data_IF_091898126536
#
_entry.id   IF_091898126536
#
_cell.length_a   1.000
_cell.length_b   1.000
_cell.length_c   1.000
_cell.angle_alpha   90.00
_cell.angle_beta   90.00
_cell.angle_gamma   90.00
#
_symmetry.space_group_name_H-M   'P 1'
#
loop_
_entity.id
_entity.type
_entity.pdbx_description
1 polymer ?
#
# COMPACT_ATOMS: atom_id res chain seq x y z
N UNK A 1 -32.65 26.77 5.83
CA UNK A 1 -32.50 25.82 4.84
C UNK A 1 -32.06 24.70 5.28
N UNK A 2 -33.52 23.59 4.96
CA UNK A 2 -33.09 22.25 5.15
C UNK A 2 -32.80 21.15 3.86
N UNK A 3 -31.62 20.68 4.35
CA UNK A 3 -31.19 20.01 3.23
C UNK A 3 -31.16 18.78 3.22
N UNK A 4 -31.86 18.19 2.31
CA UNK A 4 -32.22 16.57 2.06
C UNK A 4 -31.30 15.78 1.87
N UNK A 5 -30.64 15.53 2.62
CA UNK A 5 -29.20 14.71 2.44
C UNK A 5 -29.39 12.92 2.01
N UNK A 6 -28.86 12.23 0.71
CA UNK A 6 -28.59 10.70 1.17
C UNK A 6 -27.19 10.68 2.43
N UNK A 7 -26.91 9.53 3.07
CA UNK A 7 -26.29 9.32 3.63
C UNK A 7 -25.12 9.08 2.62
N UNK A 8 -23.66 9.69 3.46
CA UNK A 8 -22.90 9.34 2.78
C UNK A 8 -22.45 9.33 1.72
N UNK A 9 -23.44 10.73 0.71
CA UNK A 9 -23.17 10.96 -0.81
C UNK A 9 -21.47 11.34 -0.78
N UNK A 10 -20.81 11.26 -1.56
CA UNK A 10 -19.42 12.22 -2.35
C UNK A 10 -20.14 13.16 -3.04
N UNK A 11 -21.09 13.25 -3.37
CA UNK A 11 -22.14 14.34 -3.73
C UNK A 11 -22.65 15.66 -3.23
N UNK A 12 -23.28 15.23 -2.29
CA UNK A 12 -23.02 15.87 -0.93
C UNK A 12 -21.91 16.94 -0.66
N UNK A 13 -21.02 15.75 -0.22
CA UNK A 13 -19.95 16.56 0.23
C UNK A 13 -19.09 17.54 -0.27
N UNK A 14 -19.33 17.64 -1.78
CA UNK A 14 -18.76 18.38 -3.03
C UNK A 14 -19.21 20.16 -2.74
N UNK A 15 -21.02 19.57 -2.35
CA UNK A 15 -21.73 20.56 -2.93
C UNK A 15 -21.75 21.38 -1.90
N UNK A 16 -21.45 20.60 -0.44
CA UNK A 16 -20.68 21.50 1.00
C UNK A 16 -19.73 22.44 0.70
N UNK A 17 -18.88 21.48 0.34
CA UNK A 17 -17.14 22.40 0.31
C UNK A 17 -17.37 23.57 -1.02
N UNK A 18 -18.83 23.47 -1.82
CA UNK A 18 -18.80 24.85 -2.74
C UNK A 18 -19.53 25.56 -2.28
N UNK A 19 -20.24 25.18 -1.24
CA UNK A 19 -21.10 26.43 -0.77
C UNK A 19 -19.84 26.92 0.48
N UNK A 20 -19.43 26.70 1.17
CA UNK A 20 -18.52 27.00 2.02
C UNK A 20 -17.50 27.78 1.78
N UNK A 21 -17.01 27.64 0.21
CA UNK A 21 -16.10 27.83 -0.54
C UNK A 21 -16.59 29.38 -0.58
N UNK A 22 -17.70 29.48 -1.34
CA UNK A 22 -18.33 30.63 -1.24
C UNK A 22 -18.40 31.54 -0.55
N UNK A 23 -19.51 31.21 0.74
CA UNK A 23 -19.45 31.73 1.83
C UNK A 23 -18.13 32.02 2.58
N UNK A 24 -17.07 31.71 2.72
CA UNK A 24 -15.90 32.34 2.90
C UNK A 24 -15.18 33.09 2.69
N UNK A 25 -15.21 33.05 0.83
CA UNK A 25 -14.81 34.27 0.11
C UNK A 25 -15.23 35.50 0.64
N UNK A 26 -16.81 35.22 0.60
CA UNK A 26 -17.84 36.53 0.60
C UNK A 26 -17.73 37.13 1.94
N UNK A 27 -17.12 36.33 2.94
CA UNK A 27 -16.85 36.49 4.34
C UNK A 27 -15.94 37.18 4.38
N UNK A 28 -14.49 37.04 3.78
CA UNK A 28 -13.55 37.57 3.75
C UNK A 28 -13.50 38.75 3.25
N UNK A 29 -13.97 38.86 2.17
CA UNK A 29 -14.43 40.09 1.40
C UNK A 29 -15.13 41.13 2.32
N UNK A 30 -16.11 41.00 3.26
CA UNK A 30 -16.60 41.50 3.97
C UNK A 30 -16.01 42.30 4.97
N UNK A 31 -15.07 41.11 5.45
CA UNK A 31 -14.11 41.41 6.40
C UNK A 31 -13.08 42.61 6.42
N UNK A 32 -12.42 42.46 5.27
CA UNK A 32 -10.76 43.18 4.99
C UNK A 32 -11.09 44.01 3.80
N UNK A 33 -12.21 43.98 2.58
CA UNK A 33 -12.40 44.65 1.62
C UNK A 33 -13.01 46.09 1.57
N UNK A 34 -13.57 46.44 2.96
CA UNK A 34 -14.59 47.39 3.15
C UNK A 34 -15.51 47.74 2.69
N UNK A 35 -16.54 48.60 2.71
CA UNK A 35 -17.84 48.64 2.36
C UNK A 35 -18.36 48.90 0.75
N UNK A 36 -18.96 47.49 0.74
CA UNK A 36 -19.74 47.29 -0.79
C UNK A 36 -20.75 47.11 -0.23
N UNK A 37 -21.94 47.79 -1.44
CA UNK A 37 -23.08 47.45 -1.38
C UNK A 37 -23.29 45.51 -1.90
N UNK A 38 -24.24 44.79 -0.97
CA UNK A 38 -24.64 43.73 -1.20
C UNK A 38 -23.99 42.65 -2.57
N UNK A 39 -25.01 43.39 -3.55
CA UNK A 39 -24.81 43.40 -5.03
C UNK A 39 -23.30 43.81 -5.60
N UNK A 40 -22.66 44.44 -4.50
CA UNK A 40 -21.03 44.03 -5.38
C UNK A 40 -19.96 43.02 -4.91
N UNK A 41 -20.38 42.71 -3.47
CA UNK A 41 -19.80 41.72 -2.89
C UNK A 41 -20.29 40.70 -3.47
N UNK A 42 -21.76 40.36 -4.20
CA UNK A 42 -21.61 39.04 -4.52
C UNK A 42 -20.64 39.21 -5.93
N UNK A 43 -20.98 40.07 -6.43
CA UNK A 43 -20.25 39.98 -8.25
C UNK A 43 -18.65 39.86 -7.73
N UNK A 44 -17.59 40.56 -6.54
CA UNK A 44 -16.51 40.33 -6.57
C UNK A 44 -16.04 38.86 -5.97
N UNK A 45 -17.21 38.54 -4.80
CA UNK A 45 -16.82 37.00 -4.99
C UNK A 45 -17.02 35.78 -5.95
N UNK A 46 -18.15 35.79 -7.06
CA UNK A 46 -18.28 35.58 -8.41
C UNK A 46 -16.82 35.61 -9.12
N UNK A 47 -16.20 36.53 -9.40
CA UNK A 47 -15.44 37.14 -9.89
C UNK A 47 -13.67 36.64 -9.45
N UNK A 48 -14.06 35.84 -8.24
CA UNK A 48 -12.67 35.68 -7.53
C UNK A 48 -12.63 33.99 -7.72
N UNK A 49 -13.93 33.42 -7.69
CA UNK A 49 -13.84 32.29 -7.84
C UNK A 49 -14.31 31.51 -9.24
N UNK A 50 -14.09 32.24 -10.22
CA UNK A 50 -14.16 32.12 -11.81
C UNK A 50 -12.90 31.71 -12.22
N UNK A 51 -11.81 32.14 -11.51
CA UNK A 51 -10.61 31.85 -11.41
C UNK A 51 -9.94 30.54 -11.07
N UNK A 52 -10.26 29.15 -11.56
CA UNK A 52 -9.73 27.86 -11.44
C UNK A 52 -8.43 27.80 -12.25
N UNK A 53 -7.63 27.19 -11.52
CA UNK A 53 -6.42 27.13 -11.81
C UNK A 53 -6.27 25.59 -12.16
N UNK A 54 -6.11 25.07 -13.29
CA UNK A 54 -6.16 23.70 -13.68
C UNK A 54 -4.79 23.04 -13.10
N UNK A 55 -5.43 22.26 -11.49
CA UNK A 55 -4.46 21.86 -10.93
C UNK A 55 -4.85 20.08 -11.72
N UNK A 56 -3.51 20.25 -12.14
CA UNK A 56 -3.62 18.26 -12.68
C UNK A 56 -3.04 17.71 -11.23
N UNK A 57 -3.89 17.23 -10.74
CA UNK A 57 -4.26 16.25 -9.99
C UNK A 57 -3.04 15.00 -10.64
N UNK A 58 -2.19 14.76 -10.70
CA UNK A 58 -1.55 13.38 -11.21
C UNK A 58 -2.16 12.31 -10.24
N UNK A 59 -3.45 11.82 -10.29
CA UNK A 59 -4.46 11.15 -9.78
C UNK A 59 -3.11 9.53 -9.80
N UNK A 60 -3.19 8.88 -8.76
CA UNK A 60 -2.21 7.60 -9.20
C UNK A 60 -2.61 6.71 -10.39
N UNK A 61 -3.95 7.20 -10.95
CA UNK A 61 -4.47 6.59 -11.67
C UNK A 61 -3.87 7.02 -13.07
N UNK A 62 -3.09 8.18 -13.07
CA UNK A 62 -2.23 8.48 -14.18
C UNK A 62 -1.07 7.05 -14.75
N UNK A 63 -1.61 5.87 -14.23
CA UNK A 63 -1.13 4.24 -14.44
C UNK A 63 -1.87 4.66 -15.86
N UNK A 64 -1.73 5.38 -16.73
CA UNK A 64 -3.17 5.31 -18.05
C UNK A 64 -2.86 3.80 -18.75
N UNK A 65 -2.77 2.54 -17.82
CA UNK A 65 -3.11 1.31 -18.70
C UNK A 65 -3.16 0.35 -17.88
N UNK A 66 -4.15 -0.49 -18.08
CA UNK A 66 -4.75 -2.09 -17.23
C UNK A 66 -3.49 -1.98 -16.75
N UNK A 67 -3.77 -1.50 -14.98
CA UNK A 67 -2.76 -1.76 -13.99
C UNK A 67 -2.13 -3.59 -14.01
N UNK A 68 -1.32 -3.78 -14.93
CA UNK A 68 -1.03 -5.12 -15.05
C UNK A 68 -1.52 -6.48 -13.75
N UNK A 69 -2.22 -7.09 -13.52
CA UNK A 69 -2.76 -7.80 -12.35
C UNK A 69 -1.43 -8.37 -11.77
N UNK A 70 0.02 -8.37 -12.37
CA UNK A 70 1.01 -8.85 -11.38
C UNK A 70 1.16 -7.94 -10.95
N UNK A 71 1.34 -6.33 -11.22
CA UNK A 71 1.95 -5.20 -10.23
C UNK A 71 1.01 -4.90 -8.72
N UNK A 72 -0.06 -5.91 -8.77
CA UNK A 72 -1.04 -5.58 -7.30
C UNK A 72 -0.60 -7.24 -6.84
N UNK A 73 -0.01 -8.07 -7.95
CA UNK A 73 0.46 -9.44 -7.11
C UNK A 73 1.82 -9.00 -6.26
N UNK A 74 2.61 -8.92 -7.14
CA UNK A 74 3.82 -8.09 -6.33
C UNK A 74 4.17 -6.88 -5.20
N UNK A 75 3.03 -6.25 -5.27
CA UNK A 75 2.29 -5.21 -4.00
C UNK A 75 2.36 -5.98 -2.92
N UNK A 76 1.55 -7.07 -2.82
CA UNK A 76 0.92 -7.73 -2.01
C UNK A 76 2.03 -9.13 -1.45
N UNK A 77 3.02 -9.54 -2.08
CA UNK A 77 3.91 -10.34 -1.97
C UNK A 77 4.69 -10.23 -0.80
N UNK A 78 5.14 -9.34 -0.39
CA UNK A 78 6.11 -9.26 0.54
C UNK A 78 5.14 -9.19 1.77
N UNK A 79 3.92 -8.89 1.93
CA UNK A 79 3.14 -9.38 3.17
C UNK A 79 2.76 -10.93 3.34
N UNK A 80 2.91 -11.37 1.86
CA UNK A 80 1.98 -12.75 2.13
C UNK A 80 3.17 -13.53 2.46
N UNK A 81 4.70 -13.58 1.67
CA UNK A 81 5.90 -14.56 2.21
C UNK A 81 6.21 -13.86 3.68
N UNK A 82 5.96 -12.86 3.91
CA UNK A 82 6.58 -12.04 5.40
C UNK A 82 5.58 -12.98 6.74
N UNK A 83 3.95 -13.47 6.20
CA UNK A 83 2.99 -14.08 7.01
C UNK A 83 3.68 -15.89 6.92
N UNK A 84 4.18 -16.42 5.99
CA UNK A 84 4.47 -17.49 5.93
C UNK A 84 5.87 -17.68 6.58
N UNK A 85 7.16 -16.83 6.07
CA UNK A 85 8.03 -17.17 6.48
C UNK A 85 8.03 -16.96 8.58
N UNK A 86 7.03 -15.87 8.95
CA UNK A 86 6.61 -16.01 10.41
C UNK A 86 6.14 -17.27 10.99
N UNK A 87 4.74 -17.72 10.43
CA UNK A 87 4.25 -19.13 10.79
C UNK A 87 5.67 -20.23 10.87
N UNK A 88 6.16 -20.48 9.91
CA UNK A 88 6.62 -21.38 9.46
C UNK A 88 8.38 -21.42 10.33
N UNK A 89 8.55 -20.21 10.61
CA UNK A 89 9.95 -20.18 11.62
C UNK A 89 9.56 -20.50 12.88
N UNK A 90 8.27 -20.02 13.49
CA UNK A 90 7.41 -20.30 14.14
C UNK A 90 6.97 -22.15 14.60
N UNK A 91 6.67 -22.41 13.74
CA UNK A 91 6.46 -23.74 13.43
C UNK A 91 8.01 -24.74 13.67
N UNK A 92 8.98 -24.28 13.28
CA UNK A 92 10.18 -24.82 13.39
C UNK A 92 10.85 -24.67 14.88
N UNK A 93 10.65 -23.26 15.48
CA UNK A 93 11.03 -23.12 16.83
C UNK A 93 10.40 -24.19 17.50
N UNK A 94 9.09 -24.30 17.51
CA UNK A 94 8.20 -25.06 18.40
C UNK A 94 8.59 -26.54 18.32
N UNK A 95 8.86 -27.07 16.91
CA UNK A 95 9.57 -28.34 17.01
C UNK A 95 10.88 -28.54 17.34
N UNK A 96 11.80 -28.09 17.28
CA UNK A 96 13.39 -28.08 17.92
C UNK A 96 13.38 -27.48 19.64
N UNK A 97 12.38 -27.19 19.91
CA UNK A 97 12.42 -26.68 20.87
C UNK A 97 11.59 -27.67 21.87
N UNK A 98 11.40 -28.95 21.88
CA UNK A 98 10.84 -29.59 22.33
C UNK A 98 11.88 -30.20 23.11
N UNK A 99 11.56 -30.44 24.67
CA UNK A 99 12.05 -31.37 25.53
C UNK A 99 13.24 -32.42 25.35
N UNK A 100 12.58 -33.32 23.97
CA UNK A 100 13.36 -34.20 24.18
C UNK A 100 14.37 -34.35 22.85
N UNK A 101 14.33 -33.15 21.96
CA UNK A 101 14.92 -33.01 21.05
C UNK A 101 15.95 -32.12 21.80
N UNK A 102 15.98 -30.81 22.46
CA UNK A 102 16.69 -30.42 22.58
C UNK A 102 17.98 -30.69 23.91
N UNK A 103 17.22 -31.72 24.17
CA UNK A 103 18.49 -32.51 25.64
C UNK A 103 19.42 -33.37 24.65
N UNK A 104 18.72 -33.58 23.74
CA UNK A 104 19.58 -34.79 22.63
C UNK A 104 20.33 -34.40 22.04
N UNK A 105 20.12 -32.43 21.49
CA UNK A 105 21.54 -31.54 21.37
C UNK A 105 22.40 -31.11 21.69
N UNK A 106 21.59 -30.78 23.06
CA UNK A 106 22.71 -30.38 23.98
C UNK A 106 23.74 -31.73 24.52
N UNK A 107 23.54 -32.70 24.28
CA UNK A 107 24.24 -33.95 24.21
C UNK A 107 25.55 -34.71 23.57
N UNK A 108 25.09 -33.53 22.34
CA UNK A 108 25.93 -33.87 21.11
C UNK A 108 27.17 -33.72 21.11
N UNK A 109 27.71 -34.26 20.22
CA UNK A 109 29.39 -33.66 20.42
C UNK A 109 29.42 -32.60 19.08
N UNK A 110 28.68 -31.86 19.14
CA UNK A 110 28.04 -30.66 17.94
C UNK A 110 28.47 -29.02 19.15
N UNK A 111 29.58 -28.26 18.58
CA UNK A 111 29.34 -27.02 18.91
C UNK A 111 28.22 -26.22 19.18
N UNK A 112 27.62 -25.62 20.26
CA UNK A 112 26.55 -24.91 19.96
C UNK A 112 26.44 -24.20 19.00
N UNK A 113 27.68 -22.94 18.54
CA UNK A 113 27.71 -22.30 17.84
C UNK A 113 27.07 -22.52 16.10
N UNK A 114 27.72 -23.91 15.89
CA UNK A 114 27.59 -24.93 14.60
C UNK A 114 25.96 -25.12 14.74
N UNK A 115 25.82 -25.38 15.52
CA UNK A 115 24.17 -26.00 15.51
C UNK A 115 23.42 -24.44 15.34
N UNK A 116 23.37 -23.24 15.94
CA UNK A 116 22.71 -22.17 15.60
C UNK A 116 22.76 -21.87 14.44
N UNK A 117 24.05 -22.04 13.92
CA UNK A 117 24.43 -21.42 12.39
C UNK A 117 23.70 -22.75 11.75
N UNK A 118 23.70 -23.60 11.56
CA UNK A 118 22.63 -24.94 10.74
C UNK A 118 20.94 -24.31 10.92
N UNK A 119 20.79 -24.06 12.28
CA UNK A 119 19.13 -23.98 12.40
C UNK A 119 19.03 -22.27 12.10
N UNK A 120 19.91 -21.40 11.58
CA UNK A 120 19.70 -20.26 11.02
C UNK A 120 19.53 -20.66 9.50
N UNK A 121 20.89 -21.05 8.96
CA UNK A 121 20.61 -21.55 7.48
C UNK A 121 19.53 -22.46 7.11
N UNK A 122 19.05 -23.30 7.86
CA UNK A 122 17.44 -23.90 7.98
C UNK A 122 16.27 -23.25 7.24
N UNK A 123 16.24 -22.27 8.07
CA UNK A 123 15.52 -21.10 8.29
C UNK A 123 15.57 -19.96 7.02
N UNK A 124 16.78 -19.81 6.28
CA UNK A 124 17.10 -18.86 5.34
C UNK A 124 16.94 -19.97 3.93
N UNK A 125 16.78 -21.56 3.86
CA UNK A 125 16.51 -22.38 3.01
C UNK A 125 15.18 -22.59 2.91
N UNK A 126 14.25 -22.15 4.14
CA UNK A 126 13.02 -22.53 4.06
C UNK A 126 12.18 -20.82 3.96
N UNK A 127 12.38 -19.89 4.10
CA UNK A 127 12.35 -18.54 3.39
C UNK A 127 12.56 -18.11 2.06
N UNK A 128 13.24 -19.36 1.47
CA UNK A 128 13.80 -18.75 -0.01
C UNK A 128 12.90 -20.14 -0.74
N UNK A 129 12.19 -21.16 0.02
CA UNK A 129 11.55 -21.90 -0.41
C UNK A 129 9.80 -21.75 -0.77
N UNK A 130 9.44 -20.52 0.51
CA UNK A 130 8.54 -19.70 0.59
C UNK A 130 8.42 -18.64 -0.45
N UNK A 131 9.43 -17.80 -0.72
CA UNK A 131 10.01 -17.01 -1.99
C UNK A 131 10.19 -17.98 -2.79
N UNK A 132 10.34 -18.66 -3.46
CA UNK A 132 10.36 -20.00 -4.43
C UNK A 132 8.25 -20.18 -4.81
N UNK A 133 7.64 -20.43 -4.17
CA UNK A 133 6.30 -21.49 -4.22
C UNK A 133 5.63 -19.77 -4.47
N UNK A 134 6.02 -18.75 -3.79
CA UNK A 134 5.29 -17.41 -4.65
C UNK A 134 5.67 -17.28 -5.98
N UNK A 135 6.98 -17.05 -6.58
CA UNK A 135 7.26 -16.98 -7.79
C UNK A 135 7.24 -17.63 -8.75
N UNK A 136 6.66 -19.13 -7.98
CA UNK A 136 5.92 -19.93 -9.12
C UNK A 136 4.83 -19.64 -9.80
N UNK A 137 3.83 -19.70 -8.52
CA UNK A 137 2.50 -19.08 -8.39
C UNK A 137 2.38 -17.86 -9.50
N UNK A 138 3.54 -16.75 -9.50
CA UNK A 138 2.91 -15.68 -10.18
C UNK A 138 3.40 -16.07 -11.59
N UNK A 139 4.29 -16.76 -12.01
CA UNK A 139 4.53 -17.11 -12.92
C UNK A 139 3.33 -18.38 -13.86
N UNK A 140 2.78 -19.37 -12.93
CA UNK A 140 1.69 -19.67 -13.57
C UNK A 140 0.29 -18.40 -13.65
N UNK A 141 0.16 -17.79 -13.05
CA UNK A 141 -0.60 -16.70 -13.51
C UNK A 141 -0.70 -15.81 -14.39
N UNK A 142 0.77 -15.19 -14.40
CA UNK A 142 1.04 -13.76 -15.19
C UNK A 142 1.93 -14.31 -15.88
N UNK A 143 2.81 -15.32 -16.29
CA UNK A 143 4.10 -15.67 -16.68
C UNK A 143 4.06 -14.98 -18.11
N UNK A 144 2.68 -15.01 -18.98
CA UNK A 144 2.72 -14.36 -20.58
C UNK A 144 2.93 -12.94 -20.36
N UNK A 145 2.35 -12.71 -19.46
CA UNK A 145 2.21 -11.01 -19.34
C UNK A 145 3.37 -10.19 -18.70
N UNK A 146 3.92 -10.97 -17.50
CA UNK A 146 5.40 -10.67 -16.87
C UNK A 146 6.86 -10.87 -18.22
N UNK A 147 6.66 -12.15 -19.23
CA UNK A 147 7.81 -12.39 -19.86
C UNK A 147 7.68 -11.16 -20.87
N UNK A 148 6.62 -10.94 -21.64
CA UNK A 148 6.52 -9.64 -22.55
C UNK A 148 6.88 -8.71 -21.71
N UNK A 149 6.61 -8.59 -20.63
CA UNK A 149 6.71 -6.85 -20.45
C UNK A 149 8.29 -6.53 -20.10
N UNK A 150 9.26 -7.54 -19.85
CA UNK A 150 10.78 -8.18 -19.72
C UNK A 150 11.19 -7.76 -18.55
N UNK A 151 10.28 -7.29 -17.70
CA UNK A 151 10.51 -6.94 -16.34
C UNK A 151 10.46 -7.52 -14.96
N UNK A 152 9.82 -9.15 -15.65
CA UNK A 152 9.90 -10.68 -14.27
C UNK A 152 11.55 -10.65 -13.27
N UNK A 153 12.52 -10.21 -13.96
CA UNK A 153 13.73 -10.87 -13.11
C UNK A 153 13.95 -9.62 -12.32
N UNK A 154 13.52 -8.12 -12.57
CA UNK A 154 13.53 -7.66 -11.79
C UNK A 154 12.61 -6.97 -10.38
N UNK A 155 11.37 -7.68 -10.80
CA UNK A 155 10.51 -8.00 -9.59
C UNK A 155 10.94 -8.92 -8.88
N UNK A 156 11.33 -10.52 -9.40
CA UNK A 156 11.92 -11.39 -8.85
C UNK A 156 12.99 -10.85 -7.37
N UNK A 157 13.60 -9.97 -8.28
CA UNK A 157 14.74 -10.03 -7.40
C UNK A 157 14.82 -8.27 -6.34
N UNK A 158 13.80 -8.05 -6.28
CA UNK A 158 13.43 -6.76 -5.68
C UNK A 158 12.36 -7.36 -4.43
N UNK A 159 11.67 -9.18 -4.91
CA UNK A 159 11.05 -9.86 -3.75
C UNK A 159 11.85 -10.36 -3.01
N UNK A 160 12.75 -11.13 -3.41
CA UNK A 160 14.01 -11.75 -2.77
C UNK A 160 14.69 -11.10 -1.93
N UNK A 161 14.89 -9.55 -1.87
CA UNK A 161 15.72 -8.85 -0.84
C UNK A 161 14.49 -8.67 0.00
N UNK A 162 13.41 -9.09 -0.10
CA UNK A 162 12.49 -8.38 0.99
C UNK A 162 12.38 -9.97 1.96
N UNK A 163 12.70 -11.24 1.20
CA UNK A 163 12.57 -12.31 1.42
C UNK A 163 13.55 -13.09 2.34
#
# INVERSE_FOLDING_TARGET
>A
MQKVIVPDSVSSRYVDMRIDKYLNTARLRLQYGGEESQARLAAAARADLEFETPVAIESASAFGSSTQGFVYYYRYFAFAVLAMIMMGVSSIMMAFNKPDLYRRNLCAPIPARSMSLQLAAGHGVFALGCWALLVSASSALYGKSLLSSGLMWLYCLNSLAFT
#
